data_IF_814525926999
#
_entry.id   IF_814525926999
#
_cell.length_a   1.000
_cell.length_b   1.000
_cell.length_c   1.000
_cell.angle_alpha   90.00
_cell.angle_beta   90.00
_cell.angle_gamma   90.00
#
_symmetry.space_group_name_H-M   'P 1'
#
loop_
_entity.id
_entity.type
_entity.pdbx_description
1 polymer ?
#
# COMPACT_ATOMS: atom_id res chain seq x y z
N UNK A 1 15.31 13.67 -21.60
CA UNK A 1 14.17 14.31 -20.57
C UNK A 1 12.75 14.40 -20.36
N UNK A 2 12.03 13.99 -19.01
CA UNK A 2 10.61 14.11 -18.76
C UNK A 2 10.04 14.99 -20.11
N UNK A 3 9.05 13.71 -20.47
CA UNK A 3 8.03 14.63 -21.53
C UNK A 3 6.44 14.46 -20.94
N UNK A 4 6.12 15.09 -20.49
CA UNK A 4 4.74 15.21 -19.69
C UNK A 4 3.87 14.48 -20.84
N UNK A 5 3.12 13.84 -20.64
CA UNK A 5 1.32 13.30 -21.37
C UNK A 5 2.39 12.66 -22.96
N UNK A 6 3.54 11.85 -22.60
CA UNK A 6 4.10 11.17 -23.75
C UNK A 6 2.94 10.06 -24.17
N UNK A 7 2.37 9.22 -23.33
CA UNK A 7 1.08 8.37 -24.45
C UNK A 7 -0.42 9.13 -24.42
N UNK A 8 -0.35 10.21 -24.24
CA UNK A 8 -1.38 11.44 -24.34
C UNK A 8 -2.53 10.78 -23.19
N UNK A 9 -3.72 11.15 -23.60
CA UNK A 9 -4.72 11.05 -22.60
C UNK A 9 -6.01 10.38 -23.10
N UNK A 10 -6.51 9.00 -22.04
CA UNK A 10 -7.40 7.94 -22.72
C UNK A 10 -8.50 7.97 -21.27
N UNK A 11 -9.60 7.80 -21.46
CA UNK A 11 -10.62 7.02 -20.41
C UNK A 11 -10.86 5.96 -20.85
N UNK A 12 -11.00 4.77 -19.76
CA UNK A 12 -11.68 3.81 -20.01
C UNK A 12 -12.83 3.68 -18.92
N UNK A 13 -13.95 3.49 -19.22
CA UNK A 13 -14.90 3.30 -17.89
C UNK A 13 -14.43 1.85 -16.99
N UNK A 14 -14.06 1.28 -17.92
CA UNK A 14 -13.82 -0.33 -17.70
C UNK A 14 -12.88 -0.22 -16.42
N UNK A 15 -11.82 0.31 -16.74
CA UNK A 15 -11.02 0.30 -15.89
C UNK A 15 -11.07 1.25 -14.82
N UNK A 16 -11.73 2.43 -14.71
CA UNK A 16 -12.37 3.31 -13.86
C UNK A 16 -12.42 2.42 -12.14
N UNK A 17 -13.16 1.77 -12.63
CA UNK A 17 -14.04 0.52 -11.18
C UNK A 17 -12.95 0.23 -10.40
N UNK A 18 -11.72 -0.68 -11.20
CA UNK A 18 -10.77 -1.22 -10.90
C UNK A 18 -9.79 -0.60 -10.08
N UNK A 19 -9.35 0.83 -10.58
CA UNK A 19 -8.84 1.63 -10.44
C UNK A 19 -8.92 2.47 -8.96
N UNK A 20 -10.05 2.85 -8.69
CA UNK A 20 -10.40 3.56 -7.96
C UNK A 20 -10.61 2.75 -6.74
N UNK A 21 -10.91 1.15 -6.78
CA UNK A 21 -10.33 0.27 -5.66
C UNK A 21 -8.56 0.11 -5.44
N UNK A 22 -7.97 0.04 -6.32
CA UNK A 22 -6.60 0.11 -5.75
C UNK A 22 -6.44 1.36 -5.40
N UNK A 23 -6.77 2.67 -5.77
CA UNK A 23 -6.76 3.62 -5.11
C UNK A 23 -7.21 3.66 -3.32
N UNK A 24 -8.17 3.21 -3.19
CA UNK A 24 -9.08 2.64 -1.83
C UNK A 24 -8.00 2.12 -1.14
N UNK A 25 -7.49 0.51 -1.88
CA UNK A 25 -6.25 0.09 -0.89
C UNK A 25 -4.71 0.83 -0.82
N UNK A 26 -4.91 1.20 -1.37
CA UNK A 26 -3.21 1.93 -1.28
C UNK A 26 -3.69 3.57 -0.61
N UNK A 27 -4.64 4.18 -0.03
CA UNK A 27 -5.17 5.20 0.73
C UNK A 27 -5.27 4.31 2.28
N UNK A 28 -5.78 2.88 2.45
CA UNK A 28 -6.15 2.28 3.39
C UNK A 28 -4.44 1.44 4.23
N UNK A 29 -3.13 1.40 2.79
CA UNK A 29 -2.26 0.83 2.58
C UNK A 29 -1.40 2.75 3.66
N UNK A 30 -1.40 3.38 2.56
CA UNK A 30 -0.86 5.06 3.23
C UNK A 30 -1.51 5.46 4.80
N UNK A 31 -2.66 4.60 5.31
CA UNK A 31 -2.91 5.43 6.94
C UNK A 31 -2.60 3.98 7.40
N UNK A 32 -2.28 2.69 7.23
CA UNK A 32 -1.30 1.89 8.01
C UNK A 32 0.24 2.62 8.03
N UNK A 33 1.01 2.14 7.03
CA UNK A 33 2.08 3.25 7.00
C UNK A 33 2.20 4.19 7.84
N UNK A 34 1.41 5.24 7.64
CA UNK A 34 1.81 6.70 8.92
C UNK A 34 1.12 6.06 10.32
N UNK A 35 0.70 5.18 10.49
CA UNK A 35 0.09 5.06 11.77
C UNK A 35 1.49 4.20 12.30
N UNK A 36 2.22 3.43 11.48
CA UNK A 36 3.39 2.42 11.24
C UNK A 36 4.82 3.32 11.98
N UNK A 37 4.91 4.17 11.09
CA UNK A 37 5.35 5.32 11.43
C UNK A 37 5.37 6.10 12.50
N UNK A 38 4.58 6.15 12.84
CA UNK A 38 3.97 7.49 14.13
C UNK A 38 4.59 6.39 15.37
N UNK A 39 3.94 5.44 15.22
CA UNK A 39 4.39 4.35 16.46
C UNK A 39 6.21 4.28 16.44
N UNK A 40 6.52 4.35 15.18
CA UNK A 40 8.40 3.62 15.47
C UNK A 40 9.18 5.12 15.65
N UNK A 41 8.10 6.02 15.44
CA UNK A 41 8.44 7.69 15.91
C UNK A 41 8.53 7.73 17.29
N UNK A 42 8.13 7.30 17.91
CA UNK A 42 7.01 8.12 19.71
C UNK A 42 6.00 8.88 19.18
N UNK A 43 4.92 9.13 18.34
CA UNK A 43 4.45 9.98 18.06
C UNK A 43 2.88 9.63 18.29
N UNK A 44 1.74 10.55 18.36
CA UNK A 44 0.95 10.10 19.05
C UNK A 44 -0.35 9.15 17.61
N UNK A 45 -0.65 7.90 17.66
CA UNK A 45 -1.23 7.43 17.11
C UNK A 45 -2.98 7.09 17.14
N UNK A 46 -3.40 8.60 17.97
CA UNK A 46 -4.56 8.85 18.50
C UNK A 46 -4.69 10.41 18.59
N UNK A 47 -6.19 10.94 18.54
CA UNK A 47 -6.20 12.44 19.01
C UNK A 47 -6.23 13.31 16.90
N UNK A 48 -6.28 14.55 17.60
CA UNK A 48 -6.42 15.56 16.72
C UNK A 48 -5.08 15.50 15.57
N UNK A 49 -3.99 15.87 16.20
CA UNK A 49 -2.86 15.58 15.62
C UNK A 49 -2.51 14.43 14.24
N UNK A 50 -2.85 13.02 14.97
CA UNK A 50 -2.26 11.99 14.39
C UNK A 50 -3.25 11.89 13.06
N UNK A 51 -4.69 12.40 13.33
CA UNK A 51 -5.47 12.94 12.38
C UNK A 51 -5.66 13.74 10.87
N UNK A 52 -4.97 15.10 11.99
CA UNK A 52 -3.99 16.04 10.57
C UNK A 52 -3.13 15.25 9.88
N UNK A 53 -2.52 14.25 10.14
CA UNK A 53 -1.35 13.60 9.57
C UNK A 53 -1.68 12.82 8.41
N UNK A 54 -2.73 12.02 9.07
CA UNK A 54 -3.63 10.73 8.11
C UNK A 54 -4.13 11.84 7.04
N UNK A 55 -5.05 12.54 6.81
CA UNK A 55 -5.85 13.74 6.16
C UNK A 55 -4.69 14.05 5.15
N UNK A 56 -3.31 15.02 5.95
CA UNK A 56 -2.46 15.27 4.94
C UNK A 56 -1.51 14.11 4.17
N UNK A 57 -1.61 13.35 4.37
CA UNK A 57 -0.62 12.31 4.22
C UNK A 57 -1.52 11.30 2.80
N UNK A 58 -2.94 11.20 3.39
CA UNK A 58 -3.23 10.66 2.05
C UNK A 58 -3.51 11.51 0.82
N UNK A 59 -4.00 12.85 1.42
CA UNK A 59 -4.39 13.80 0.31
C UNK A 59 -2.85 14.03 -0.24
N UNK A 60 -1.49 13.91 0.13
CA UNK A 60 -0.15 13.59 -0.48
C UNK A 60 0.29 12.63 -1.40
N UNK A 61 -0.45 11.57 -0.80
CA UNK A 61 -0.09 10.51 -1.59
C UNK A 61 -1.23 10.36 -3.21
N UNK A 62 -2.37 11.09 -3.03
CA UNK A 62 -3.29 11.27 -4.34
C UNK A 62 -2.58 12.13 -5.00
N UNK A 63 -1.99 13.23 -4.13
CA UNK A 63 -1.87 14.23 -5.10
C UNK A 63 -0.78 14.13 -6.08
N UNK A 64 0.29 13.37 -5.40
CA UNK A 64 1.49 12.83 -6.08
C UNK A 64 1.99 11.71 -7.33
N UNK A 65 0.26 10.60 -6.81
CA UNK A 65 0.35 9.54 -7.65
C UNK A 65 -0.66 10.23 -8.87
N UNK A 66 -1.75 11.69 -8.93
CA UNK A 66 -1.70 12.25 -9.96
C UNK A 66 -0.88 12.80 -10.79
N UNK A 67 0.35 13.60 -9.99
CA UNK A 67 1.71 14.09 -10.64
C UNK A 67 2.64 12.92 -11.32
N UNK A 68 2.00 11.75 -10.83
CA UNK A 68 3.26 11.00 -11.45
C UNK A 68 2.67 10.30 -12.65
N UNK A 69 1.14 9.98 -12.66
CA UNK A 69 0.13 9.89 -13.87
C UNK A 69 0.79 11.02 -14.87
N UNK A 70 1.13 12.24 -14.86
CA UNK A 70 1.34 13.68 -15.84
C UNK A 70 2.51 13.17 -16.36
N UNK A 71 3.50 12.26 -16.07
CA UNK A 71 4.47 11.80 -16.04
C UNK A 71 4.45 10.65 -16.32
N UNK A 72 3.29 9.79 -17.39
CA UNK A 72 3.22 8.41 -17.47
C UNK A 72 4.13 7.23 -16.90
N UNK A 73 3.83 7.60 -15.00
CA UNK A 73 4.50 6.89 -14.21
C UNK A 73 3.36 6.30 -13.83
N UNK A 74 3.30 4.95 -12.87
CA UNK A 74 2.35 4.00 -11.90
C UNK A 74 2.20 4.58 -10.63
N UNK A 75 0.50 4.89 -10.68
CA UNK A 75 0.62 4.97 -8.90
C UNK A 75 1.53 5.08 -7.94
N UNK A 76 1.86 6.18 -7.09
CA UNK A 76 2.52 6.04 -6.00
C UNK A 76 1.84 5.41 -4.47
N UNK A 77 2.68 4.82 -3.76
CA UNK A 77 2.10 4.69 -2.43
C UNK A 77 3.10 5.05 -1.28
N UNK A 78 2.65 4.81 0.31
CA UNK A 78 3.88 5.39 0.72
C UNK A 78 4.29 4.09 0.90
N UNK A 79 5.92 4.21 1.50
CA UNK A 79 6.91 3.22 1.09
C UNK A 79 7.01 2.59 2.86
N UNK A 80 6.20 1.51 3.26
CA UNK A 80 6.26 1.04 4.84
C UNK A 80 7.52 0.45 5.28
N UNK A 81 8.96 0.26 4.33
CA UNK A 81 9.92 -0.27 4.45
C UNK A 81 11.05 0.82 5.57
N UNK A 82 10.56 1.85 5.14
CA UNK A 82 11.42 3.31 5.92
C UNK A 82 11.05 2.87 7.17
N UNK A 83 9.99 2.25 7.97
CA UNK A 83 9.70 2.26 9.24
C UNK A 83 10.59 1.36 9.98
N UNK A 84 11.37 0.20 8.91
CA UNK A 84 12.27 -0.63 9.61
C UNK A 84 13.73 -0.12 9.58
N UNK A 85 13.73 0.88 8.94
CA UNK A 85 15.10 2.09 9.10
C UNK A 85 14.95 2.96 10.52
N UNK A 86 13.93 3.37 10.32
CA UNK A 86 13.78 4.20 11.56
C UNK A 86 13.97 3.44 12.76
N UNK A 87 13.20 2.14 12.78
CA UNK A 87 13.23 1.61 14.40
C UNK A 87 14.33 1.13 14.53
N UNK A 88 15.55 0.92 13.43
CA UNK A 88 16.78 0.53 13.78
C UNK A 88 17.93 1.20 13.74
N UNK A 89 17.76 2.76 13.48
CA UNK A 89 18.22 3.73 13.41
C UNK A 89 17.97 5.03 14.43
N UNK A 90 16.67 4.41 14.89
CA UNK A 90 16.67 5.49 16.07
C UNK A 90 16.24 7.10 15.14
N UNK A 91 16.32 7.14 14.07
CA UNK A 91 16.21 8.57 13.31
C UNK A 91 14.85 8.58 12.34
N UNK A 92 14.25 9.80 12.91
CA UNK A 92 12.46 9.68 12.51
C UNK A 92 12.83 11.09 11.88
N UNK A 93 14.23 11.77 11.76
CA UNK A 93 14.41 13.41 11.27
C UNK A 93 14.03 13.50 9.51
N UNK A 94 12.97 14.41 9.62
CA UNK A 94 12.01 14.91 7.93
C UNK A 94 13.22 15.47 6.91
N UNK A 95 14.54 15.88 7.79
CA UNK A 95 15.61 16.15 7.15
C UNK A 95 16.49 15.33 6.50
N UNK A 96 16.58 13.70 6.55
CA UNK A 96 17.23 13.09 5.70
C UNK A 96 15.99 12.56 4.94
N UNK A 97 14.64 12.65 5.16
CA UNK A 97 13.59 12.35 4.01
C UNK A 97 14.34 13.23 2.46
N UNK A 98 14.35 14.72 3.43
CA UNK A 98 14.42 15.37 1.98
C UNK A 98 15.95 15.23 0.90
N UNK A 99 16.89 14.88 1.83
CA UNK A 99 18.33 14.75 1.29
C UNK A 99 18.06 13.11 0.55
N UNK A 100 17.33 12.49 0.81
CA UNK A 100 16.91 11.21 -0.09
C UNK A 100 15.93 11.27 -0.63
N UNK A 101 15.25 12.92 -0.73
CA UNK A 101 14.21 12.52 -1.94
C UNK A 101 15.37 13.37 -2.97
N UNK A 102 16.08 14.48 -2.71
CA UNK A 102 17.11 15.02 -3.59
C UNK A 102 18.02 14.42 -4.07
N UNK A 103 18.42 13.20 -3.51
CA UNK A 103 19.53 12.47 -4.15
C UNK A 103 18.93 11.42 -4.97
N UNK A 104 17.32 11.00 -4.76
CA UNK A 104 16.73 9.80 -6.35
C UNK A 104 16.53 11.19 -7.08
N UNK A 105 16.01 12.23 -6.84
CA UNK A 105 15.70 13.11 -8.61
C UNK A 105 17.26 13.37 -8.99
N UNK A 106 18.35 13.54 -8.40
CA UNK A 106 19.27 13.93 -8.95
C UNK A 106 20.21 12.38 -9.39
N UNK A 107 19.77 11.60 -9.34
CA UNK A 107 19.89 9.85 -9.32
C UNK A 107 19.34 9.66 -10.95
N UNK A 108 17.67 10.17 -10.70
CA UNK A 108 16.75 10.02 -11.92
C UNK A 108 16.71 10.52 -13.28
N UNK A 109 17.72 11.76 -13.19
CA UNK A 109 18.25 12.95 -13.99
C UNK A 109 19.30 12.01 -15.06
N UNK A 110 20.37 11.03 -14.20
CA UNK A 110 21.06 10.33 -15.33
C UNK A 110 20.86 9.15 -15.82
N UNK A 111 21.04 8.86 -17.09
CA UNK A 111 20.26 7.94 -17.85
C UNK A 111 21.80 6.48 -17.95
N UNK A 112 22.66 6.99 -17.59
CA UNK A 112 23.57 6.05 -17.09
C UNK A 112 22.98 5.18 -15.77
N UNK A 113 21.97 5.68 -14.53
CA UNK A 113 21.90 4.71 -13.52
C UNK A 113 20.59 4.06 -14.08
N UNK A 114 19.33 4.38 -14.81
CA UNK A 114 18.82 3.47 -15.71
C UNK A 114 19.49 2.12 -16.41
N UNK A 115 20.87 2.89 -16.91
CA UNK A 115 21.15 1.82 -17.74
C UNK A 115 21.42 0.88 -16.42
N UNK A 116 22.12 1.25 -15.47
CA UNK A 116 23.09 -0.11 -14.76
C UNK A 116 22.14 -0.75 -14.02
N UNK A 117 20.18 -0.15 -13.72
CA UNK A 117 19.41 -1.03 -13.09
C UNK A 117 18.80 -1.98 -13.93
N UNK A 118 19.07 -1.57 -15.41
CA UNK A 118 18.99 -2.61 -16.45
C UNK A 118 19.63 -4.14 -16.69
N UNK A 119 20.76 -3.90 -16.03
CA UNK A 119 21.65 -5.11 -16.20
C UNK A 119 21.60 -5.71 -14.50
N UNK A 120 20.82 -5.20 -13.26
CA UNK A 120 20.53 -5.99 -12.33
C UNK A 120 20.05 -7.64 -12.55
N UNK A 121 20.87 -8.69 -12.65
CA UNK A 121 20.36 -10.00 -12.85
C UNK A 121 18.79 -10.19 -11.64
N UNK A 122 17.57 -10.60 -12.93
CA UNK A 122 16.85 -11.05 -11.91
C UNK A 122 16.57 -12.10 -10.86
N UNK A 123 17.57 -12.88 -10.90
CA UNK A 123 17.59 -13.50 -9.55
C UNK A 123 17.97 -12.22 -8.06
N UNK A 124 18.61 -11.26 -8.29
CA UNK A 124 18.80 -10.19 -7.55
C UNK A 124 17.58 -9.47 -6.90
N UNK A 125 16.53 -9.07 -8.04
CA UNK A 125 15.34 -8.32 -8.16
C UNK A 125 14.08 -9.08 -7.56
N UNK A 126 14.45 -10.63 -7.52
CA UNK A 126 13.78 -11.52 -7.00
C UNK A 126 13.82 -11.16 -5.71
N UNK A 127 15.14 -11.38 -5.10
CA UNK A 127 15.51 -11.27 -4.02
C UNK A 127 14.75 -9.77 -3.11
N UNK A 128 15.06 -9.02 -3.53
CA UNK A 128 14.99 -7.73 -3.28
C UNK A 128 13.38 -7.68 -3.17
N UNK A 129 12.56 -8.07 -3.84
CA UNK A 129 11.10 -8.42 -4.16
C UNK A 129 10.72 -8.97 -2.78
N UNK A 130 11.27 -10.09 -2.05
CA UNK A 130 11.03 -10.76 -0.95
C UNK A 130 11.06 -9.79 -0.40
N UNK A 131 12.29 -9.72 -0.40
CA UNK A 131 12.01 -8.38 1.20
C UNK A 131 11.15 -7.64 1.35
N UNK A 132 10.67 -6.75 -0.21
CA UNK A 132 9.82 -5.92 -0.04
C UNK A 132 8.52 -6.52 0.24
N UNK A 133 8.14 -7.80 -0.19
CA UNK A 133 6.66 -7.90 0.28
C UNK A 133 6.70 -8.46 1.57
N UNK A 134 8.24 -9.04 2.14
CA UNK A 134 7.85 -9.64 2.86
C UNK A 134 7.46 -8.90 4.38
N UNK A 135 8.49 -7.74 4.44
CA UNK A 135 8.15 -6.65 5.32
C UNK A 135 7.08 -6.03 5.20
N UNK A 136 6.67 -5.60 3.76
CA UNK A 136 4.99 -5.54 4.40
C UNK A 136 3.91 -6.26 4.89
N UNK A 137 4.23 -7.76 4.68
CA UNK A 137 3.15 -8.54 5.46
C UNK A 137 3.87 -8.49 6.95
N UNK A 138 5.12 -8.22 7.42
CA UNK A 138 5.25 -8.07 8.89
C UNK A 138 4.38 -7.02 9.18
N UNK A 139 4.64 -5.66 8.51
CA UNK A 139 4.42 -4.62 8.99
C UNK A 139 2.75 -4.35 9.32
N UNK A 140 1.85 -5.66 8.28
CA UNK A 140 0.35 -5.55 8.59
C UNK A 140 0.21 -6.44 9.84
N UNK A 141 0.88 -7.52 10.09
CA UNK A 141 0.74 -8.69 11.58
C UNK A 141 1.27 -7.25 12.42
N UNK A 142 1.95 -6.66 12.68
CA UNK A 142 2.54 -5.55 13.67
C UNK A 142 1.33 -4.61 13.74
N UNK A 143 0.50 -4.27 12.68
CA UNK A 143 -0.85 -3.43 13.17
C UNK A 143 -1.78 -4.53 13.69
N UNK A 144 -1.72 -5.48 13.20
CA UNK A 144 -3.26 -6.48 13.70
C UNK A 144 -2.83 -6.93 14.95
N UNK A 145 -1.37 -6.91 15.31
CA UNK A 145 -1.21 -7.45 17.10
C UNK A 145 -1.21 -5.95 17.96
N UNK A 146 -1.86 -4.93 17.46
CA UNK A 146 -2.02 -3.71 18.35
C UNK A 146 -3.20 -3.72 18.98
N UNK A 147 -4.10 -4.67 18.13
CA UNK A 147 -5.22 -4.67 18.84
C UNK A 147 -5.54 -6.02 19.79
N UNK A 148 -6.50 -6.32 20.50
CA UNK A 148 -6.81 -7.08 21.24
C UNK A 148 -7.00 -8.73 20.79
N UNK A 149 -6.37 -9.15 20.57
CA UNK A 149 -6.82 -10.67 19.43
C UNK A 149 -7.36 -11.40 20.39
N UNK A 150 -8.85 -11.09 20.39
CA UNK A 150 -10.05 -11.84 21.06
C UNK A 150 -10.73 -12.47 20.03
N UNK A 151 -11.34 -13.55 19.88
CA UNK A 151 -11.63 -14.92 19.68
C UNK A 151 -12.30 -14.26 18.59
N UNK A 152 -13.38 -12.87 18.34
CA UNK A 152 -14.14 -11.89 17.16
C UNK A 152 -12.64 -11.52 15.87
N UNK A 153 -11.98 -10.65 16.67
CA UNK A 153 -10.53 -10.55 16.21
C UNK A 153 -9.84 -11.66 14.93
N UNK A 154 -9.86 -12.24 16.08
CA UNK A 154 -9.23 -13.77 15.04
C UNK A 154 -10.24 -14.26 14.16
N UNK A 155 -11.43 -14.00 14.30
CA UNK A 155 -11.60 -14.96 13.00
C UNK A 155 -12.32 -14.07 12.12
N UNK A 156 -12.14 -12.64 12.55
CA UNK A 156 -12.27 -11.58 11.07
C UNK A 156 -11.29 -11.52 10.57
N UNK A 157 -9.65 -11.95 11.02
CA UNK A 157 -8.33 -11.94 10.36
C UNK A 157 -8.24 -13.22 9.36
N UNK A 158 -8.79 -14.13 10.26
CA UNK A 158 -8.57 -15.56 9.21
C UNK A 158 -9.07 -16.00 8.04
N UNK A 159 -10.52 -15.17 8.50
CA UNK A 159 -11.42 -15.30 7.38
C UNK A 159 -11.15 -14.31 6.30
N UNK A 160 -11.12 -13.02 6.48
CA UNK A 160 -10.04 -12.09 5.73
C UNK A 160 -8.74 -12.61 4.88
N UNK A 161 -8.19 -13.38 5.70
CA UNK A 161 -6.70 -13.48 5.26
C UNK A 161 -7.13 -14.71 3.60
N UNK A 162 -8.01 -15.96 4.79
CA UNK A 162 -8.77 -16.75 3.85
C UNK A 162 -9.14 -16.57 2.11
N UNK A 163 -10.08 -15.67 2.45
CA UNK A 163 -10.82 -15.09 0.90
C UNK A 163 -9.85 -14.46 0.61
N UNK A 164 -8.77 -13.29 1.06
CA UNK A 164 -7.94 -12.67 0.01
C UNK A 164 -6.82 -13.27 -0.54
N UNK A 165 -6.06 -14.72 0.24
CA UNK A 165 -5.16 -15.61 -0.66
C UNK A 165 -6.20 -16.29 -1.54
N UNK A 166 -7.04 -17.03 -0.83
CA UNK A 166 -8.18 -17.97 -1.68
C UNK A 166 -8.44 -17.76 -3.06
N UNK A 167 -8.81 -16.20 -3.50
CA UNK A 167 -9.13 -15.87 -4.60
C UNK A 167 -8.02 -15.45 -5.21
N UNK A 168 -7.19 -15.22 -4.93
CA UNK A 168 -5.61 -14.61 -5.32
C UNK A 168 -5.33 -15.93 -6.21
N UNK A 169 -5.05 -16.99 -5.29
CA UNK A 169 -4.51 -18.60 -5.50
C UNK A 169 -5.88 -19.57 -6.68
N UNK A 170 -6.75 -18.97 -6.48
CA UNK A 170 -7.64 -19.65 -7.48
C UNK A 170 -8.95 -18.81 -7.86
N UNK A 171 -8.85 -17.91 -8.96
CA UNK A 171 -9.97 -17.14 -9.33
C UNK A 171 -11.15 -17.56 -10.02
N UNK A 172 -10.81 -19.04 -10.00
CA UNK A 172 -12.55 -19.78 -10.58
C UNK A 172 -13.53 -20.12 -9.08
N UNK A 173 -13.06 -19.54 -8.29
CA UNK A 173 -13.48 -19.71 -6.87
C UNK A 173 -15.26 -18.86 -7.22
N UNK A 174 -15.11 -17.56 -7.78
CA UNK A 174 -16.30 -16.88 -8.15
C UNK A 174 -16.74 -16.58 -9.63
N UNK A 175 -16.68 -18.36 -9.94
CA UNK A 175 -17.20 -18.03 -11.57
C UNK A 175 -18.55 -18.37 -11.69
N UNK A 176 -18.97 -18.21 -10.49
CA UNK A 176 -20.30 -18.14 -10.42
C UNK A 176 -21.09 -16.67 -9.86
N UNK A 177 -20.29 -16.19 -9.56
CA UNK A 177 -20.75 -14.55 -9.31
C UNK A 177 -20.92 -13.80 -10.54
N UNK A 178 -21.59 -12.61 -10.61
CA UNK A 178 -22.02 -11.88 -11.25
C UNK A 178 -20.42 -10.92 -11.85
N UNK A 179 -20.48 -10.87 -12.97
CA UNK A 179 -19.10 -10.03 -13.88
C UNK A 179 -18.64 -9.06 -12.83
N UNK A 180 -19.53 -7.63 -12.57
CA UNK A 180 -19.19 -6.99 -11.87
C UNK A 180 -18.71 -7.12 -10.18
N UNK A 181 -18.75 -7.91 -9.73
CA UNK A 181 -18.21 -9.22 -8.22
C UNK A 181 -17.06 -9.54 -8.60
N UNK A 182 -17.10 -10.29 -9.58
CA UNK A 182 -15.41 -10.69 -10.20
C UNK A 182 -14.76 -10.11 -10.27
N UNK A 183 -14.94 -8.68 -11.52
CA UNK A 183 -14.15 -8.07 -11.63
C UNK A 183 -13.77 -7.18 -10.02
N UNK A 184 -14.79 -7.02 -9.30
CA UNK A 184 -14.13 -6.13 -7.85
C UNK A 184 -13.61 -7.25 -6.42
N UNK A 185 -13.51 -8.56 -6.89
CA UNK A 185 -13.32 -9.60 -6.27
C UNK A 185 -11.87 -10.11 -6.51
N UNK A 186 -11.36 -10.04 -7.86
CA UNK A 186 -10.68 -10.68 -8.27
C UNK A 186 -9.30 -10.06 -7.85
N UNK A 187 -9.12 -9.19 -7.20
CA UNK A 187 -8.05 -8.55 -6.33
C UNK A 187 -8.07 -9.41 -4.74
N UNK A 188 -7.12 -10.13 -4.79
CA UNK A 188 -6.91 -10.59 -3.13
C UNK A 188 -7.17 -9.64 -1.85
N UNK A 189 -6.30 -8.73 -2.20
CA UNK A 189 -6.60 -7.26 -1.28
C UNK A 189 -7.42 -6.93 -1.36
N UNK A 190 -8.35 -6.54 -2.25
CA UNK A 190 -9.76 -6.15 -2.26
C UNK A 190 -10.77 -7.06 -1.82
N UNK A 191 -10.42 -8.24 -1.96
CA UNK A 191 -10.98 -9.44 -1.65
C UNK A 191 -11.10 -9.52 -0.19
N UNK A 192 -9.99 -9.85 0.21
CA UNK A 192 -9.36 -9.96 1.87
C UNK A 192 -10.33 -8.44 2.73
N UNK A 193 -9.65 -7.71 2.52
CA UNK A 193 -9.95 -5.80 3.05
C UNK A 193 -11.40 -5.78 2.73
N UNK A 194 -12.55 -6.27 2.06
CA UNK A 194 -14.03 -6.01 1.85
C UNK A 194 -14.28 -6.95 2.67
N UNK A 195 -13.84 -8.55 3.26
CA UNK A 195 -14.79 -9.38 3.49
C UNK A 195 -14.22 -8.67 5.35
N UNK A 196 -13.13 -8.21 5.74
CA UNK A 196 -12.64 -7.95 7.14
C UNK A 196 -13.58 -6.78 7.06
N UNK A 197 -14.14 -6.00 6.61
CA UNK A 197 -14.90 -4.61 6.74
C UNK A 197 -15.90 -5.29 6.89
N UNK A 198 -17.20 -5.94 6.53
CA UNK A 198 -17.88 -7.10 6.28
C UNK A 198 -18.33 -7.59 7.86
N UNK A 199 -17.73 -8.79 7.98
CA UNK A 199 -17.39 -9.28 9.43
C UNK A 199 -17.18 -8.26 10.42
N UNK A 200 -15.96 -7.50 10.48
CA UNK A 200 -16.21 -6.34 11.70
C UNK A 200 -17.70 -5.55 11.64
N UNK A 201 -18.44 -5.61 10.92
CA UNK A 201 -19.64 -4.47 10.73
C UNK A 201 -21.00 -5.86 11.44
N UNK A 202 -21.06 -7.00 10.73
CA UNK A 202 -21.79 -8.32 11.25
C UNK A 202 -21.46 -8.77 12.56
N UNK A 203 -19.96 -9.04 12.84
CA UNK A 203 -20.32 -9.52 13.94
C UNK A 203 -20.34 -8.82 15.03
N UNK A 204 -21.08 -9.27 16.20
CA UNK A 204 -21.38 -8.73 17.36
C UNK A 204 -20.38 -7.76 18.54
N UNK A 205 -19.83 -6.45 19.04
CA UNK A 205 -19.50 -6.27 19.40
C UNK A 205 -18.57 -7.25 20.97
N UNK A 206 -17.75 -8.01 21.22
CA UNK A 206 -17.58 -8.12 22.59
C UNK A 206 -17.60 -7.34 23.70
N UNK A 207 -18.30 -7.46 24.80
CA UNK A 207 -18.19 -6.73 25.42
C UNK A 207 -16.91 -6.49 26.48
#
# INVERSE_FOLDING_TARGET
MPSPLYYGLGFDWNLLIPLMLVFMVTSLETIGDITATSDVSEQPVSGPLYMKRLKGGVLANGLYSFVSALFNTFPNSCFGQNNGVIQLTGVDSRYVGFVVALMLIVLGLFPAVSCFVQHIPEPVLGGATIVMFGTIAASGVRIVSRESLNRRAIMIIALSLAVGLGVSQQPLILQFAPDWLKTLLSSGIAAGGITAIVLNLVFPQEK
#
